data_IF_658399446838
#
_entry.id   IF_658399446838
#
_cell.length_a   1.000
_cell.length_b   1.000
_cell.length_c   1.000
_cell.angle_alpha   90.00
_cell.angle_beta   90.00
_cell.angle_gamma   90.00
#
_symmetry.space_group_name_H-M   'P 1'
#
loop_
_entity.id
_entity.type
_entity.pdbx_description
1 polymer ?
#
# COMPACT_ATOMS: atom_id res chain seq x y z
N UNK A 1 -7.20 -7.37 24.75
CA UNK A 1 -7.67 -6.93 23.28
C UNK A 1 -8.67 -6.81 22.57
N UNK A 2 -9.48 -6.87 21.90
CA UNK A 2 -11.04 -6.93 21.13
C UNK A 2 -10.34 -7.02 19.60
N UNK A 3 -10.10 -8.09 18.82
CA UNK A 3 -9.54 -7.75 17.23
C UNK A 3 -11.28 -8.30 16.62
N UNK A 4 -10.96 -7.68 15.37
CA UNK A 4 -12.12 -7.55 14.41
C UNK A 4 -11.66 -8.71 13.74
N UNK A 5 -12.82 -9.55 12.80
CA UNK A 5 -12.60 -10.48 11.98
C UNK A 5 -12.38 -10.38 10.46
N UNK A 6 -12.35 -8.89 10.07
CA UNK A 6 -11.03 -8.55 9.10
C UNK A 6 -10.02 -7.91 9.25
N UNK A 7 -9.51 -8.31 8.29
CA UNK A 7 -8.01 -7.78 8.32
C UNK A 7 -7.41 -6.76 6.96
N UNK A 8 -7.38 -5.95 7.43
CA UNK A 8 -7.11 -4.31 6.26
C UNK A 8 -6.03 -4.67 5.76
N UNK A 9 -5.75 -5.15 4.01
CA UNK A 9 -4.12 -5.16 3.81
C UNK A 9 -3.84 -3.86 3.10
N UNK A 10 -2.55 -3.76 3.35
CA UNK A 10 -2.17 -2.22 2.48
C UNK A 10 -0.69 -3.02 2.21
N UNK A 11 -0.92 -2.74 0.57
CA UNK A 11 0.19 -2.63 -0.30
C UNK A 11 0.82 -1.35 -0.98
N UNK A 12 2.28 -1.21 -0.50
CA UNK A 12 2.77 0.41 -0.94
C UNK A 12 3.59 0.15 -1.50
N UNK A 13 3.64 0.76 -3.18
CA UNK A 13 4.22 1.00 -4.27
C UNK A 13 5.03 2.62 -3.49
N UNK A 14 5.94 2.44 -3.69
CA UNK A 14 7.45 3.61 -3.54
C UNK A 14 7.83 3.65 -5.16
N UNK A 15 8.78 5.18 -4.87
CA UNK A 15 9.90 5.57 -5.70
C UNK A 15 11.03 4.79 -5.79
N UNK A 16 11.38 4.10 -6.76
CA UNK A 16 12.46 3.17 -6.68
C UNK A 16 13.78 3.88 -7.50
N UNK A 17 14.96 3.27 -7.59
CA UNK A 17 15.93 3.26 -8.11
C UNK A 17 17.27 2.01 -9.08
N UNK A 18 17.72 2.41 -10.23
CA UNK A 18 18.80 1.02 -10.20
C UNK A 18 18.95 0.67 -9.47
N UNK A 19 19.48 -0.36 -8.92
CA UNK A 19 20.46 -1.15 -8.28
C UNK A 19 20.03 -0.81 -6.17
N UNK A 20 18.63 -0.20 -6.38
CA UNK A 20 18.43 0.21 -5.21
C UNK A 20 18.91 1.43 -4.50
N UNK A 21 19.92 1.83 -5.67
CA UNK A 21 20.71 3.11 -4.93
C UNK A 21 20.16 4.87 -5.26
N UNK A 22 19.75 4.98 -4.00
CA UNK A 22 18.96 6.70 -4.03
C UNK A 22 20.00 7.70 -4.05
N UNK A 23 19.38 8.74 -5.54
CA UNK A 23 20.89 9.84 -5.52
C UNK A 23 20.50 10.72 -4.74
N UNK A 24 21.74 11.35 -4.34
CA UNK A 24 21.93 12.48 -3.48
C UNK A 24 20.64 13.16 -3.78
N UNK A 25 20.05 13.57 -2.19
CA UNK A 25 19.13 14.66 -2.27
C UNK A 25 18.11 13.92 -2.40
N UNK A 26 17.54 13.11 -3.36
CA UNK A 26 16.36 12.41 -3.10
C UNK A 26 15.93 11.16 -1.75
N UNK A 27 14.60 11.02 -2.09
CA UNK A 27 14.00 10.15 -1.27
C UNK A 27 12.61 9.19 -1.55
N UNK A 28 12.52 8.15 -0.54
CA UNK A 28 11.32 7.24 -1.34
C UNK A 28 10.49 8.29 -0.38
N UNK A 29 9.49 8.40 -2.10
CA UNK A 29 7.76 8.31 -1.39
C UNK A 29 7.34 7.85 -2.00
N UNK A 30 5.87 7.53 -1.76
CA UNK A 30 4.72 6.55 -1.45
C UNK A 30 4.36 7.39 -2.89
N UNK A 31 4.03 6.16 -4.12
CA UNK A 31 3.25 6.50 -5.13
C UNK A 31 1.95 6.22 -5.12
N UNK A 32 1.56 4.86 -4.79
CA UNK A 32 0.54 4.65 -4.33
C UNK A 32 0.06 3.39 -2.87
N UNK A 33 -1.13 3.61 -2.67
CA UNK A 33 -1.59 2.66 -1.99
C UNK A 33 -2.74 2.09 -2.05
N UNK A 34 -2.76 0.80 -2.29
CA UNK A 34 -3.43 -0.49 -2.37
C UNK A 34 -3.86 -1.06 -1.34
N UNK A 35 -5.69 -0.76 -1.06
CA UNK A 35 -5.83 -1.24 0.09
C UNK A 35 -7.08 -2.10 0.06
N UNK A 36 -7.10 -3.29 0.37
CA UNK A 36 -8.56 -3.86 0.57
C UNK A 36 -8.75 -4.58 2.15
N UNK A 37 -9.80 -5.06 2.33
CA UNK A 37 -10.09 -6.12 3.44
C UNK A 37 -10.86 -7.60 2.95
N UNK A 38 -9.75 -8.28 3.87
CA UNK A 38 -9.86 -10.03 3.78
C UNK A 38 -10.88 -10.10 5.31
N UNK A 39 -11.80 -10.72 5.00
CA UNK A 39 -12.96 -11.50 5.75
C UNK A 39 -12.28 -12.70 6.07
N UNK A 40 -12.04 -12.84 7.33
CA UNK A 40 -10.96 -13.92 8.11
C UNK A 40 -11.72 -15.30 8.10
N UNK A 41 -13.39 -14.94 7.87
CA UNK A 41 -14.29 -16.71 8.01
C UNK A 41 -15.04 -17.10 6.88
N UNK A 42 -15.16 -16.19 5.88
CA UNK A 42 -15.13 -16.37 4.59
C UNK A 42 -14.49 -16.44 3.16
N UNK A 43 -12.91 -15.59 4.07
CA UNK A 43 -11.50 -15.36 2.86
C UNK A 43 -12.32 -14.76 1.75
N UNK A 44 -13.19 -13.88 1.97
CA UNK A 44 -13.33 -12.67 1.08
C UNK A 44 -12.94 -11.86 0.82
N UNK A 45 -11.99 -11.05 -0.49
CA UNK A 45 -11.72 -9.67 -0.04
C UNK A 45 -12.58 -8.90 -0.88
N UNK A 46 -12.66 -7.76 0.01
CA UNK A 46 -14.06 -6.75 -0.14
C UNK A 46 -13.16 -5.18 0.01
N UNK A 47 -13.76 -4.20 -0.25
CA UNK A 47 -13.48 -3.27 -0.54
C UNK A 47 -12.05 -2.39 -1.07
N UNK A 48 -11.92 -3.19 -2.57
CA UNK A 48 -10.53 -2.71 -3.16
C UNK A 48 -10.47 -1.39 -3.51
N UNK A 49 -9.70 -0.69 -3.20
CA UNK A 49 -9.22 0.99 -3.64
C UNK A 49 -7.83 1.00 -3.70
N UNK A 50 -7.42 1.91 -5.13
CA UNK A 50 -6.53 2.46 -5.13
C UNK A 50 -6.53 4.12 -4.47
N UNK A 51 -5.03 4.73 -3.75
CA UNK A 51 -4.61 5.33 -3.41
C UNK A 51 -3.79 6.02 -4.25
N UNK A 52 -3.93 7.23 -5.30
CA UNK A 52 -2.58 7.89 -6.13
C UNK A 52 -2.09 9.13 -5.63
N UNK A 53 -0.78 9.49 -5.21
CA UNK A 53 -0.35 10.53 -5.08
C UNK A 53 -0.28 11.32 -6.10
N UNK A 54 -1.18 12.22 -6.41
CA UNK A 54 -1.65 12.91 -7.57
C UNK A 54 -0.04 14.20 -7.80
N UNK A 55 1.13 13.92 -6.79
CA UNK A 55 2.04 15.13 -6.99
C UNK A 55 3.22 14.48 -7.46
N UNK A 56 2.97 12.98 -7.46
CA UNK A 56 4.57 12.40 -7.99
C UNK A 56 3.41 11.40 -9.23
N UNK A 57 2.80 11.21 -10.28
CA UNK A 57 2.22 10.45 -11.65
C UNK A 57 2.47 12.09 -12.28
#
# INVERSE_FOLDING_TARGET
MKTTNEIVIIDLEATCWENDRIPAGQKTDIIEIGICELNRTTQEISKKRSIYNSRKI
#
